data_IF_331654188673
#
_entry.id   IF_331654188673
#
_cell.length_a   1.000
_cell.length_b   1.000
_cell.length_c   1.000
_cell.angle_alpha   90.00
_cell.angle_beta   90.00
_cell.angle_gamma   90.00
#
_symmetry.space_group_name_H-M   'P 1'
#
loop_
_entity.id
_entity.type
_entity.pdbx_description
1 polymer ?
#
# COMPACT_ATOMS: atom_id res chain seq x y z
N UNK A 1 11.61 -12.72 -58.05
CA UNK A 1 11.89 -11.99 -57.95
C UNK A 1 11.65 -12.41 -56.26
N UNK A 2 13.05 -12.57 -55.56
CA UNK A 2 13.38 -13.04 -54.90
C UNK A 2 13.15 -11.39 -53.78
N UNK A 3 12.37 -11.32 -52.73
CA UNK A 3 12.36 -10.34 -51.78
C UNK A 3 13.43 -11.00 -50.26
N UNK A 4 14.52 -9.71 -50.18
CA UNK A 4 15.59 -9.79 -49.14
C UNK A 4 14.51 -9.30 -47.58
N UNK A 5 14.73 -10.00 -47.02
CA UNK A 5 14.62 -9.67 -45.37
C UNK A 5 15.03 -8.20 -45.06
N UNK A 6 14.33 -7.37 -44.17
CA UNK A 6 15.04 -6.23 -43.73
C UNK A 6 15.48 -6.54 -42.40
N UNK A 7 16.78 -6.32 -42.23
CA UNK A 7 17.48 -6.21 -40.64
C UNK A 7 16.82 -5.30 -40.12
N UNK A 8 16.30 -5.25 -38.76
CA UNK A 8 16.00 -4.04 -38.22
C UNK A 8 17.62 -3.84 -37.17
N UNK A 9 18.23 -2.84 -37.31
CA UNK A 9 19.39 -2.25 -36.64
C UNK A 9 18.60 -1.23 -35.14
N UNK A 10 18.75 -2.01 -33.91
CA UNK A 10 18.08 -1.37 -33.20
C UNK A 10 19.68 -0.56 -32.84
N UNK A 11 19.53 0.73 -32.66
CA UNK A 11 20.54 2.00 -32.02
C UNK A 11 20.51 1.57 -30.63
N UNK A 12 22.60 1.82 -30.47
CA UNK A 12 22.69 1.51 -29.11
C UNK A 12 22.51 2.18 -28.04
N UNK A 13 21.97 3.32 -27.81
CA UNK A 13 21.80 4.28 -27.35
C UNK A 13 21.08 4.09 -26.14
N UNK A 14 19.94 3.32 -26.14
CA UNK A 14 18.89 2.58 -25.08
C UNK A 14 19.56 1.68 -24.08
N UNK A 15 20.62 0.59 -24.48
CA UNK A 15 21.26 0.29 -23.95
C UNK A 15 22.21 0.68 -22.74
N UNK A 16 23.10 2.02 -23.11
CA UNK A 16 24.09 2.65 -22.28
C UNK A 16 23.38 3.41 -21.35
N UNK A 17 22.07 3.94 -21.49
CA UNK A 17 21.54 4.77 -20.17
C UNK A 17 20.67 3.73 -19.50
N UNK A 18 20.22 1.99 -19.47
CA UNK A 18 19.55 1.42 -18.86
C UNK A 18 21.19 0.87 -17.93
N UNK A 19 22.37 0.90 -18.42
CA UNK A 19 23.17 0.69 -17.72
C UNK A 19 23.89 1.65 -16.61
N UNK A 20 23.62 2.86 -16.64
CA UNK A 20 24.02 4.36 -16.21
C UNK A 20 22.84 4.31 -15.37
N UNK A 21 21.98 3.66 -15.24
CA UNK A 21 20.81 4.07 -14.25
C UNK A 21 21.25 2.82 -13.27
N UNK A 22 21.11 1.86 -13.75
CA UNK A 22 21.36 0.60 -12.67
C UNK A 22 22.74 1.20 -11.61
N UNK A 23 23.67 1.56 -12.23
CA UNK A 23 24.95 1.69 -11.52
C UNK A 23 24.16 2.49 -10.40
N UNK A 24 23.45 3.72 -10.83
CA UNK A 24 23.13 4.91 -9.75
C UNK A 24 22.51 4.52 -8.65
N UNK A 25 21.56 3.40 -8.80
CA UNK A 25 20.56 2.53 -8.07
C UNK A 25 21.53 2.03 -7.29
N UNK A 26 22.47 1.35 -7.93
CA UNK A 26 23.52 0.39 -7.33
C UNK A 26 24.74 1.33 -5.61
N UNK A 27 24.52 2.46 -6.52
CA UNK A 27 25.68 3.53 -5.62
C UNK A 27 24.79 3.95 -4.55
N UNK A 28 23.50 4.30 -4.66
CA UNK A 28 21.89 4.58 -3.88
C UNK A 28 22.09 3.98 -2.68
N UNK A 29 21.87 2.39 -3.04
CA UNK A 29 21.66 1.23 -2.32
C UNK A 29 22.77 0.90 -1.46
N UNK A 30 24.12 1.20 -1.45
CA UNK A 30 25.07 1.07 -1.02
C UNK A 30 25.48 1.92 0.19
N UNK A 31 25.32 3.17 -0.33
CA UNK A 31 25.05 4.41 0.59
C UNK A 31 24.06 4.16 1.85
N UNK A 32 22.90 4.01 1.09
CA UNK A 32 21.82 3.39 2.38
C UNK A 32 22.35 2.36 3.51
N UNK A 33 22.88 1.57 2.91
CA UNK A 33 22.97 0.28 3.49
C UNK A 33 24.38 0.71 4.97
N UNK A 34 25.16 1.65 3.87
CA UNK A 34 26.34 2.47 5.00
C UNK A 34 26.07 3.03 6.24
N UNK A 35 25.01 4.04 5.83
CA UNK A 35 24.13 4.95 6.53
C UNK A 35 23.58 3.99 7.94
N UNK A 36 22.76 3.01 7.53
CA UNK A 36 22.37 1.79 8.22
C UNK A 36 23.16 1.46 9.30
N UNK A 37 24.01 0.89 8.51
CA UNK A 37 25.38 0.43 9.52
C UNK A 37 25.67 1.24 10.83
N UNK A 38 26.01 2.46 10.17
CA UNK A 38 26.49 4.05 11.10
C UNK A 38 25.76 3.87 12.30
N UNK A 39 24.56 4.01 11.90
CA UNK A 39 23.19 3.91 12.50
C UNK A 39 22.89 3.18 14.13
N UNK A 40 23.12 1.98 13.19
CA UNK A 40 23.19 0.48 14.08
C UNK A 40 24.35 0.88 15.20
N UNK A 41 25.35 0.60 14.52
CA UNK A 41 27.16 1.26 15.46
C UNK A 41 26.84 2.44 17.01
N UNK A 42 25.59 3.48 16.43
CA UNK A 42 25.67 4.79 17.20
C UNK A 42 24.13 3.98 18.33
N UNK A 43 23.48 3.23 18.22
CA UNK A 43 22.65 2.59 19.37
C UNK A 43 23.00 1.60 19.97
N UNK A 44 23.88 1.14 19.34
CA UNK A 44 24.67 -0.57 20.08
C UNK A 44 25.58 0.33 21.10
N UNK A 45 26.15 1.46 21.00
CA UNK A 45 27.47 2.35 21.52
C UNK A 45 26.54 2.27 22.65
N UNK A 46 25.71 3.27 22.64
CA UNK A 46 24.52 3.99 22.94
C UNK A 46 23.66 3.03 24.30
N UNK A 47 23.45 1.44 23.91
CA UNK A 47 23.06 0.76 24.69
C UNK A 47 24.19 0.25 25.96
N UNK A 48 25.51 0.01 25.27
CA UNK A 48 26.49 -0.08 26.02
C UNK A 48 27.37 0.76 27.37
N UNK A 49 27.10 1.92 27.18
CA UNK A 49 27.15 3.12 27.50
C UNK A 49 25.82 3.32 29.13
N UNK A 50 24.56 3.25 28.68
CA UNK A 50 24.00 2.68 29.32
C UNK A 50 23.96 1.64 30.62
N UNK A 51 24.56 0.87 30.27
CA UNK A 51 24.28 -0.56 30.71
C UNK A 51 26.09 -0.31 31.93
N UNK A 52 26.37 -0.27 31.55
CA UNK A 52 27.76 0.30 32.75
C UNK A 52 27.45 1.53 33.52
N UNK A 53 26.70 2.60 33.40
CA UNK A 53 25.45 3.48 34.19
C UNK A 53 24.85 3.01 35.55
N UNK A 54 23.98 1.92 34.76
CA UNK A 54 23.25 0.89 36.09
C UNK A 54 24.04 0.52 36.77
N UNK A 55 25.88 0.09 36.92
CA UNK A 55 26.25 -0.77 37.97
C UNK A 55 27.07 -0.39 39.21
N UNK A 56 26.70 1.01 38.65
CA UNK A 56 27.06 2.09 39.95
C UNK A 56 26.07 2.29 41.49
N UNK A 57 25.03 2.11 41.49
CA UNK A 57 24.45 2.22 42.72
C UNK A 57 23.48 1.14 43.16
N UNK A 58 24.57 0.59 44.38
CA UNK A 58 24.29 -0.34 44.96
C UNK A 58 25.21 -0.61 46.26
N UNK A 59 25.49 0.47 47.45
CA UNK A 59 26.66 -0.24 48.26
C UNK A 59 25.16 -0.37 49.92
N UNK A 60 25.88 -1.17 50.34
CA UNK A 60 24.95 -1.10 51.82
C UNK A 60 25.18 -2.47 52.49
N UNK A 61 26.49 -3.00 52.80
CA UNK A 61 26.69 -3.52 54.23
C UNK A 61 25.84 -5.02 54.61
N UNK A 62 26.32 -6.39 55.30
CA UNK A 62 27.01 -6.00 56.20
C UNK A 62 27.27 -7.74 56.35
N UNK A 63 28.94 -8.03 56.41
CA UNK A 63 29.21 -8.93 57.55
C UNK A 63 29.47 -10.49 56.93
N UNK A 64 30.64 -10.80 56.62
CA UNK A 64 31.40 -11.91 56.50
C UNK A 64 31.33 -13.10 57.53
N UNK A 65 32.28 -14.52 57.48
CA UNK A 65 33.10 -14.55 57.28
C UNK A 65 33.40 -16.33 56.78
N UNK A 66 34.57 -15.89 56.05
CA UNK A 66 35.72 -17.55 56.06
C UNK A 66 35.31 -18.61 55.22
N UNK A 67 36.00 -19.38 54.43
CA UNK A 67 37.33 -20.14 54.33
C UNK A 67 37.96 -20.58 52.87
N UNK A 68 38.62 -20.22 52.66
CA UNK A 68 39.67 -20.97 51.91
C UNK A 68 39.81 -21.77 50.49
N UNK A 69 40.89 -21.25 49.89
CA UNK A 69 42.06 -21.28 48.84
C UNK A 69 42.10 -22.88 48.62
N UNK A 70 43.11 -23.59 47.60
CA UNK A 70 43.44 -23.00 46.63
C UNK A 70 43.48 -23.42 44.85
N UNK A 71 44.29 -22.87 44.56
CA UNK A 71 44.98 -22.54 43.40
C UNK A 71 45.08 -23.91 42.96
N UNK A 72 45.56 -23.61 41.35
CA UNK A 72 46.82 -24.04 40.49
C UNK A 72 46.48 -23.84 39.12
N UNK A 73 47.53 -23.32 38.06
CA UNK A 73 48.46 -23.14 36.79
C UNK A 73 47.61 -23.92 36.00
N UNK A 74 48.22 -23.88 34.44
CA UNK A 74 48.94 -23.07 33.78
C UNK A 74 49.22 -23.38 32.55
N UNK A 75 49.30 -22.41 31.63
CA UNK A 75 51.00 -22.88 30.14
C UNK A 75 50.26 -22.91 28.96
N UNK A 76 50.05 -22.14 28.17
CA UNK A 76 50.91 -22.23 26.88
C UNK A 76 50.73 -22.90 25.98
N UNK A 77 50.92 -22.87 24.50
CA UNK A 77 51.44 -21.84 23.94
C UNK A 77 51.31 -22.20 22.67
N UNK A 78 51.16 -21.23 21.16
CA UNK A 78 51.53 -20.96 20.01
C UNK A 78 51.30 -22.31 18.92
N UNK A 79 51.54 -21.27 17.71
CA UNK A 79 52.17 -21.21 16.87
C UNK A 79 51.63 -22.17 15.25
N UNK A 80 51.42 -20.80 14.62
CA UNK A 80 51.81 -20.64 13.33
C UNK A 80 51.12 -21.44 11.88
N UNK A 81 50.62 -20.28 10.85
CA UNK A 81 51.12 -20.07 9.73
C UNK A 81 51.30 -21.85 9.16
N UNK A 82 49.87 -21.73 7.90
CA UNK A 82 49.88 -21.55 6.35
C UNK A 82 49.22 -21.12 5.39
N UNK A 83 49.95 -20.28 4.71
CA UNK A 83 48.96 -19.27 3.65
C UNK A 83 48.83 -20.89 2.42
N UNK A 84 47.78 -20.45 2.27
CA UNK A 84 47.46 -21.28 0.38
C UNK A 84 46.65 -20.45 -0.53
N UNK A 85 46.51 -19.96 -1.65
CA UNK A 85 46.30 -19.51 -2.16
C UNK A 85 45.39 -20.49 -3.15
N UNK A 86 44.13 -20.04 -3.69
CA UNK A 86 43.77 -20.31 -5.00
C UNK A 86 42.28 -19.77 -5.19
N UNK A 87 41.93 -18.97 -6.33
CA UNK A 87 41.34 -19.28 -7.52
C UNK A 87 40.09 -18.90 -6.83
N UNK A 88 39.45 -17.32 -7.85
CA UNK A 88 38.75 -17.33 -8.85
C UNK A 88 37.25 -18.31 -8.85
N UNK A 89 35.97 -18.26 -7.86
CA UNK A 89 35.19 -17.99 -8.52
C UNK A 89 34.06 -16.87 -8.50
N UNK A 90 33.64 -16.93 -10.32
CA UNK A 90 32.81 -15.77 -10.28
C UNK A 90 31.95 -16.24 -10.18
N UNK A 91 31.09 -14.82 -9.38
CA UNK A 91 29.82 -15.08 -8.37
C UNK A 91 28.90 -14.48 -9.64
N UNK A 92 28.29 -15.34 -10.51
CA UNK A 92 27.07 -15.01 -11.32
C UNK A 92 25.65 -14.47 -10.42
N UNK A 93 25.72 -13.59 -10.19
CA UNK A 93 24.62 -13.27 -9.48
C UNK A 93 23.09 -13.74 -10.53
N UNK A 94 23.02 -14.93 -10.21
CA UNK A 94 21.19 -14.82 -10.79
C UNK A 94 20.36 -14.57 -9.66
N UNK A 95 19.81 -13.66 -10.70
CA UNK A 95 18.38 -13.16 -10.12
C UNK A 95 17.74 -14.31 -9.87
N UNK A 96 17.74 -14.79 -8.72
CA UNK A 96 16.90 -15.90 -8.28
C UNK A 96 15.35 -14.96 -8.20
N UNK A 97 14.89 -15.00 -9.20
CA UNK A 97 13.10 -14.98 -8.75
C UNK A 97 12.67 -15.51 -7.68
N UNK A 98 12.10 -15.10 -6.74
CA UNK A 98 11.75 -15.54 -5.77
C UNK A 98 10.45 -16.15 -6.24
N UNK A 99 10.32 -17.56 -6.55
CA UNK A 99 9.03 -18.33 -6.66
C UNK A 99 8.06 -17.89 -5.92
N UNK A 100 6.99 -17.01 -6.03
CA UNK A 100 6.15 -17.12 -5.02
C UNK A 100 5.37 -18.73 -3.99
N UNK A 101 5.87 -18.92 -3.31
CA UNK A 101 5.28 -20.21 -2.43
C UNK A 101 3.89 -20.26 -2.81
N UNK A 102 3.44 -21.61 -3.63
CA UNK A 102 2.04 -21.98 -3.67
C UNK A 102 1.53 -22.23 -2.15
N UNK A 103 0.27 -21.95 -2.14
CA UNK A 103 -0.47 -22.28 -1.10
C UNK A 103 -1.21 -23.24 -0.85
N UNK A 104 -0.49 -24.34 0.55
CA UNK A 104 -0.55 -25.60 0.56
C UNK A 104 -2.25 -25.61 1.73
N UNK A 105 -2.98 -26.38 0.78
CA UNK A 105 -4.37 -26.61 1.52
C UNK A 105 -4.36 -27.80 2.62
N UNK A 106 -5.16 -27.95 3.48
CA UNK A 106 -5.76 -27.03 4.42
C UNK A 106 -4.72 -25.62 4.54
N UNK A 107 -5.63 -24.68 4.81
CA UNK A 107 -4.76 -23.57 5.59
C UNK A 107 -5.43 -22.93 6.13
N UNK A 108 -4.59 -22.38 7.41
CA UNK A 108 -5.83 -21.63 8.13
C UNK A 108 -4.47 -20.22 8.33
N UNK A 109 -5.80 -18.72 8.39
CA UNK A 109 -5.55 -17.07 8.12
C UNK A 109 -5.84 -16.81 9.06
N UNK A 110 -4.93 -15.81 9.53
CA UNK A 110 -5.92 -14.76 10.10
C UNK A 110 -6.11 -13.32 9.48
N UNK A 111 -7.49 -13.31 9.58
CA UNK A 111 -8.13 -11.89 8.86
C UNK A 111 -8.21 -10.95 10.00
N UNK A 112 -8.33 -9.47 8.83
CA UNK A 112 -8.42 -8.28 9.42
C UNK A 112 -8.89 -8.12 10.96
N UNK A 113 -10.04 -8.53 11.17
CA UNK A 113 -10.62 -8.53 12.73
C UNK A 113 -9.89 -9.71 13.58
N UNK A 114 -8.48 -10.21 13.04
CA UNK A 114 -7.95 -11.20 14.50
C UNK A 114 -8.57 -12.81 14.53
N UNK A 115 -9.76 -12.87 13.49
CA UNK A 115 -9.84 -14.57 13.55
C UNK A 115 -9.45 -15.21 12.85
N UNK A 116 -9.28 -16.52 13.13
CA UNK A 116 -8.77 -17.49 12.29
C UNK A 116 -9.83 -17.92 11.66
N UNK A 117 -9.37 -18.66 10.22
CA UNK A 117 -9.97 -19.11 8.95
C UNK A 117 -9.58 -20.15 8.31
N UNK A 118 -9.91 -21.08 8.23
CA UNK A 118 -9.46 -22.42 7.61
C UNK A 118 -10.08 -22.65 6.07
N UNK A 119 -9.36 -22.82 5.37
CA UNK A 119 -9.61 -22.93 3.94
C UNK A 119 -9.23 -24.06 3.39
N UNK A 120 -10.24 -25.38 3.76
CA UNK A 120 -9.78 -26.56 3.27
C UNK A 120 -9.24 -27.25 1.96
N UNK A 121 -9.68 -26.21 0.90
CA UNK A 121 -9.40 -26.14 -0.47
C UNK A 121 -8.82 -25.14 -1.38
N UNK A 122 -8.27 -24.78 -2.19
CA UNK A 122 -8.38 -23.38 -2.97
C UNK A 122 -9.94 -22.98 -3.67
N UNK A 123 -10.13 -21.84 -3.07
CA UNK A 123 -11.78 -21.46 -3.56
C UNK A 123 -12.04 -21.56 -5.31
N UNK A 124 -12.77 -22.34 -5.54
CA UNK A 124 -13.31 -22.03 -7.19
C UNK A 124 -14.27 -21.28 -7.24
N UNK A 125 -15.29 -21.09 -5.85
CA UNK A 125 -16.81 -19.77 -5.96
C UNK A 125 -16.49 -18.74 -4.94
N UNK A 126 -16.10 -17.77 -5.83
CA UNK A 126 -15.73 -16.49 -4.39
C UNK A 126 -17.45 -15.70 -4.28
N UNK A 127 -17.70 -14.99 -3.49
CA UNK A 127 -18.52 -13.65 -3.23
C UNK A 127 -17.88 -12.90 -2.98
N UNK A 128 -17.74 -11.47 -3.00
CA UNK A 128 -17.39 -10.10 -2.36
C UNK A 128 -18.66 -9.60 -2.30
N UNK A 129 -18.39 -9.16 -0.93
CA UNK A 129 -19.43 -7.84 -0.37
C UNK A 129 -19.31 -6.86 -0.55
N UNK A 130 -18.17 -6.27 -0.91
CA UNK A 130 -17.31 -4.82 -0.92
C UNK A 130 -16.86 -4.43 -1.83
N UNK A 131 -16.71 -3.20 -2.94
CA UNK A 131 -15.99 -2.95 -3.96
C UNK A 131 -14.63 -3.37 -3.96
N UNK A 132 -13.85 -2.75 -2.62
CA UNK A 132 -12.38 -2.51 -2.86
C UNK A 132 -11.81 -4.53 -2.74
N UNK A 133 -12.36 -5.51 -2.13
CA UNK A 133 -12.09 -6.58 -2.79
C UNK A 133 -12.17 -6.93 -3.73
N UNK A 134 -13.50 -6.65 -4.36
CA UNK A 134 -14.25 -7.13 -5.76
C UNK A 134 -12.89 -6.58 -6.96
N UNK A 135 -12.21 -5.15 -6.85
CA UNK A 135 -11.23 -4.46 -7.24
C UNK A 135 -10.09 -5.50 -7.33
N UNK A 136 -10.06 -5.87 -5.95
CA UNK A 136 -8.62 -6.91 -6.30
C UNK A 136 -8.87 -8.11 -7.08
N UNK A 137 -10.10 -8.67 -6.65
CA UNK A 137 -10.25 -10.19 -6.99
C UNK A 137 -10.07 -9.89 -8.85
N UNK A 138 -10.30 -8.74 -9.59
CA UNK A 138 -10.10 -8.20 -10.39
C UNK A 138 -8.99 -8.46 -11.32
N UNK A 139 -7.84 -7.30 -10.32
CA UNK A 139 -6.32 -7.21 -10.49
C UNK A 139 -5.55 -8.80 -10.15
N UNK A 140 -5.83 -9.62 -9.37
CA UNK A 140 -5.32 -11.02 -9.66
C UNK A 140 -5.73 -11.84 -9.95
N UNK A 141 -7.02 -11.67 -11.48
CA UNK A 141 -7.29 -12.61 -11.79
C UNK A 141 -8.38 -13.90 -12.04
N UNK A 142 -8.88 -13.36 -10.88
CA UNK A 142 -9.83 -13.84 -10.02
C UNK A 142 -11.43 -13.46 -10.40
N UNK A 143 -11.51 -12.67 -11.23
CA UNK A 143 -12.80 -12.37 -12.15
C UNK A 143 -13.73 -14.10 -12.32
N UNK A 144 -13.56 -14.71 -12.73
CA UNK A 144 -14.17 -15.65 -13.00
C UNK A 144 -14.78 -16.71 -12.33
N UNK A 145 -14.32 -16.58 -10.90
CA UNK A 145 -14.07 -17.25 -9.81
C UNK A 145 -15.63 -16.56 -9.10
N UNK A 146 -15.60 -15.79 -9.50
CA UNK A 146 -16.79 -14.65 -8.59
C UNK A 146 -18.39 -14.92 -9.30
N UNK A 147 -18.97 -15.25 -7.79
CA UNK A 147 -20.84 -15.72 -8.47
C UNK A 147 -21.71 -15.00 -7.34
N UNK A 148 -20.88 -14.18 -6.71
CA UNK A 148 -21.97 -13.02 -6.16
C UNK A 148 -21.01 -11.78 -6.07
N UNK A 149 -21.36 -10.64 -6.10
CA UNK A 149 -20.90 -8.99 -5.71
C UNK A 149 -21.65 -8.08 -5.15
N UNK A 150 -20.94 -7.17 -5.06
CA UNK A 150 -21.87 -5.91 -4.08
C UNK A 150 -22.95 -5.22 -4.46
N UNK A 151 -23.91 -4.78 -4.02
CA UNK A 151 -24.95 -3.87 -4.90
C UNK A 151 -24.44 -2.76 -5.57
N UNK A 152 -24.94 -2.38 -6.81
CA UNK A 152 -24.87 -1.43 -7.33
C UNK A 152 -23.42 -1.25 -8.46
N UNK A 153 -22.73 -2.88 -8.57
CA UNK A 153 -21.79 -3.22 -9.51
C UNK A 153 -22.07 -2.44 -10.84
N UNK A 154 -22.97 -2.50 -11.37
CA UNK A 154 -23.47 -1.53 -12.16
C UNK A 154 -22.94 -0.05 -12.64
N UNK A 155 -22.47 0.81 -11.51
CA UNK A 155 -22.00 1.84 -11.14
C UNK A 155 -20.53 1.94 -11.21
N UNK A 156 -19.62 1.06 -11.48
CA UNK A 156 -18.28 0.74 -11.39
C UNK A 156 -17.62 0.80 -12.50
N UNK A 157 -17.49 1.96 -12.84
CA UNK A 157 -16.27 1.79 -14.38
C UNK A 157 -15.91 1.34 -14.63
N UNK A 158 -14.80 0.61 -13.70
CA UNK A 158 -13.91 -0.70 -13.41
C UNK A 158 -14.27 -1.34 -13.91
N UNK A 159 -15.42 -2.29 -13.54
CA UNK A 159 -16.31 -3.64 -13.82
C UNK A 159 -16.96 -3.55 -15.14
N UNK A 160 -17.29 -2.59 -15.82
CA UNK A 160 -17.90 -2.20 -17.40
C UNK A 160 -16.73 -2.54 -18.29
N UNK A 161 -15.26 -1.86 -17.55
CA UNK A 161 -13.90 -1.94 -18.65
C UNK A 161 -13.15 -2.84 -18.63
N UNK A 162 -12.95 -3.99 -17.10
CA UNK A 162 -12.52 -4.99 -16.92
C UNK A 162 -12.88 -6.14 -17.03
N UNK A 163 -14.08 -6.36 -16.55
CA UNK A 163 -14.70 -7.87 -16.26
C UNK A 163 -16.45 -7.38 -16.05
N UNK A 164 -16.76 -6.81 -17.54
CA UNK A 164 -18.27 -6.06 -17.48
C UNK A 164 -19.35 -7.70 -17.51
N UNK A 165 -19.40 -8.94 -17.43
CA UNK A 165 -19.87 -10.74 -16.71
C UNK A 165 -20.04 -10.13 -15.32
N UNK A 166 -19.31 -9.21 -14.45
CA UNK A 166 -19.78 -9.31 -13.20
C UNK A 166 -21.18 -8.20 -12.99
N UNK A 167 -21.29 -7.35 -13.48
CA UNK A 167 -22.46 -6.83 -13.44
C UNK A 167 -24.13 -7.37 -13.69
N UNK A 168 -23.49 -8.27 -13.85
CA UNK A 168 -24.84 -9.37 -14.34
C UNK A 168 -25.05 -10.59 -13.11
N UNK A 169 -23.75 -10.74 -12.08
CA UNK A 169 -24.03 -11.46 -10.99
C UNK A 169 -25.37 -11.35 -9.84
N UNK A 170 -25.24 -12.33 -9.69
CA UNK A 170 -26.28 -11.77 -7.85
C UNK A 170 -25.52 -11.11 -7.02
N UNK A 171 -26.65 -9.95 -6.52
CA UNK A 171 -26.16 -8.76 -6.15
C UNK A 171 -25.97 -9.25 -4.30
N UNK A 172 -25.04 -9.20 -3.36
CA UNK A 172 -25.63 -9.36 -1.87
C UNK A 172 -25.41 -8.42 -0.88
N UNK A 173 -25.94 -7.18 -1.64
CA UNK A 173 -26.88 -5.67 -1.40
C UNK A 173 -25.03 -5.21 -0.98
N UNK A 174 -25.42 -4.21 0.65
CA UNK A 174 -24.57 -3.43 0.79
C UNK A 174 -24.24 -3.72 2.34
N UNK A 175 -23.04 -3.12 2.85
CA UNK A 175 -22.87 -3.26 3.99
C UNK A 175 -23.56 -2.40 5.18
N UNK A 176 -24.85 -1.78 4.92
CA UNK A 176 -25.80 -0.90 5.07
C UNK A 176 -26.69 -2.44 5.46
N UNK A 177 -27.58 -3.13 4.46
CA UNK A 177 -28.49 -4.20 3.91
C UNK A 177 -27.66 -5.29 3.00
N UNK A 178 -26.94 -6.27 4.20
CA UNK A 178 -26.56 -7.07 3.27
C UNK A 178 -27.39 -8.42 3.50
N UNK A 179 -27.64 -8.84 2.41
CA UNK A 179 -28.10 -10.18 1.92
C UNK A 179 -28.23 -11.59 2.49
N UNK A 180 -27.80 -11.83 3.52
CA UNK A 180 -27.28 -13.26 3.96
C UNK A 180 -27.80 -14.30 3.61
N UNK A 181 -29.18 -14.26 3.47
CA UNK A 181 -30.32 -15.41 2.58
C UNK A 181 -29.82 -15.49 1.35
N UNK A 182 -29.38 -14.55 0.63
CA UNK A 182 -28.96 -14.54 -1.02
C UNK A 182 -27.30 -14.90 -1.11
N UNK A 183 -26.19 -14.35 -0.88
CA UNK A 183 -25.19 -14.83 -0.25
C UNK A 183 -24.89 -16.67 0.13
N UNK A 184 -25.78 -16.61 1.68
CA UNK A 184 -25.53 -18.15 1.80
C UNK A 184 -26.03 -19.16 0.38
N UNK A 185 -26.78 -18.96 -0.31
CA UNK A 185 -27.65 -19.41 -1.06
C UNK A 185 -26.97 -19.90 -2.24
N UNK A 186 -25.80 -19.33 -2.59
CA UNK A 186 -24.99 -19.60 -3.83
C UNK A 186 -24.00 -19.96 -3.07
N UNK A 187 -23.62 -20.49 -2.17
CA UNK A 187 -22.62 -21.33 -1.57
C UNK A 187 -21.61 -21.57 -1.88
N UNK A 188 -20.86 -20.23 -1.38
CA UNK A 188 -19.46 -20.01 -2.05
C UNK A 188 -18.22 -20.83 -0.88
N UNK A 189 -17.45 -21.13 -1.94
CA UNK A 189 -16.17 -21.52 -1.05
C UNK A 189 -15.38 -20.30 -0.39
N UNK A 190 -15.71 -19.36 -0.29
CA UNK A 190 -14.82 -18.00 0.11
C UNK A 190 -16.08 -16.99 0.09
N UNK A 191 -16.15 -16.34 0.77
CA UNK A 191 -16.72 -15.21 1.44
C UNK A 191 -15.77 -13.87 1.43
N UNK A 192 -15.61 -12.65 0.75
CA UNK A 192 -14.81 -11.41 1.70
C UNK A 192 -15.79 -10.54 1.99
N UNK A 193 -15.64 -10.08 3.19
CA UNK A 193 -16.38 -8.62 3.50
C UNK A 193 -15.88 -7.59 4.18
N UNK A 194 -15.91 -6.34 4.22
CA UNK A 194 -15.68 -5.26 5.24
C UNK A 194 -16.09 -5.86 6.94
N UNK A 195 -15.11 -5.12 7.66
CA UNK A 195 -15.02 -5.16 8.77
C UNK A 195 -16.55 -5.00 9.21
N UNK A 196 -17.08 -4.04 8.98
CA UNK A 196 -18.46 -3.93 8.92
C UNK A 196 -19.43 -4.56 9.68
N UNK A 197 -19.56 -5.73 8.35
CA UNK A 197 -20.56 -6.80 8.37
C UNK A 197 -19.73 -8.28 9.37
N UNK A 198 -19.27 -8.06 10.54
CA UNK A 198 -18.75 -9.11 11.50
C UNK A 198 -19.97 -9.84 11.66
N UNK A 199 -21.00 -9.72 11.86
CA UNK A 199 -21.92 -10.03 12.49
C UNK A 199 -22.77 -11.17 11.51
N UNK A 200 -23.08 -10.88 9.62
CA UNK A 200 -23.34 -11.34 8.47
C UNK A 200 -22.11 -12.15 8.73
N UNK A 201 -20.94 -12.55 9.12
CA UNK A 201 -19.73 -13.06 8.91
C UNK A 201 -19.58 -14.63 9.58
N UNK A 202 -19.94 -14.05 10.85
CA UNK A 202 -20.39 -15.09 12.07
C UNK A 202 -21.28 -15.85 11.82
N UNK A 203 -22.49 -15.48 10.88
CA UNK A 203 -23.39 -16.16 10.54
C UNK A 203 -23.49 -17.24 9.67
N UNK A 204 -22.68 -16.53 8.54
CA UNK A 204 -22.32 -17.72 7.22
C UNK A 204 -21.15 -18.90 7.91
N UNK A 205 -20.27 -18.17 8.77
CA UNK A 205 -19.61 -19.10 9.48
C UNK A 205 -20.30 -20.31 9.79
N UNK A 206 -21.05 -20.28 10.69
CA UNK A 206 -21.75 -20.86 11.59
C UNK A 206 -22.81 -21.76 10.56
N UNK A 207 -23.55 -21.18 9.36
CA UNK A 207 -23.63 -22.01 8.08
C UNK A 207 -22.58 -23.32 7.68
N UNK A 208 -21.14 -22.80 7.80
CA UNK A 208 -20.16 -23.69 7.27
C UNK A 208 -19.21 -23.29 6.12
N UNK A 209 -19.25 -21.56 5.85
CA UNK A 209 -18.83 -21.09 4.62
C UNK A 209 -18.02 -20.11 5.01
N UNK A 210 -16.61 -19.67 4.83
CA UNK A 210 -15.27 -19.78 5.51
C UNK A 210 -15.39 -17.99 4.68
N UNK A 211 -15.52 -16.94 5.78
CA UNK A 211 -15.63 -15.02 5.85
C UNK A 211 -14.36 -15.08 5.96
N UNK A 212 -13.78 -14.25 4.94
CA UNK A 212 -12.41 -13.04 5.44
C UNK A 212 -13.40 -11.75 5.33
N UNK A 213 -12.72 -11.46 7.01
CA UNK A 213 -12.97 -9.40 7.15
C UNK A 213 -11.91 -9.06 6.66
N UNK A 214 -11.98 -7.91 5.67
CA UNK A 214 -11.00 -7.12 5.59
C UNK A 214 -11.21 -5.45 6.05
N UNK A 215 -10.14 -4.65 6.20
CA UNK A 215 -9.97 -3.36 7.07
C UNK A 215 -8.72 -2.69 6.15
N UNK A 216 -8.49 -2.25 4.68
CA UNK A 216 -7.55 -1.56 4.41
C UNK A 216 -7.19 -0.17 4.54
N UNK A 217 -7.99 0.46 6.09
CA UNK A 217 -7.67 1.68 5.81
C UNK A 217 -6.62 2.56 5.89
N UNK A 218 -5.29 1.80 5.62
CA UNK A 218 -3.91 2.52 5.98
C UNK A 218 -3.24 1.57 4.74
N UNK A 219 -1.96 1.84 4.41
CA UNK A 219 -1.06 1.80 3.49
C UNK A 219 -0.39 0.32 3.73
N UNK A 220 -0.51 0.08 5.28
CA UNK A 220 -0.06 -1.20 5.42
C UNK A 220 -0.78 -2.36 5.18
N UNK A 221 -2.36 -2.10 6.34
CA UNK A 221 -3.66 -2.36 5.97
C UNK A 221 -3.95 -2.95 4.44
N UNK A 222 -3.71 -2.34 3.48
CA UNK A 222 -4.29 -2.62 2.33
C UNK A 222 -3.61 -3.70 1.86
N UNK A 223 -1.90 -3.75 1.66
CA UNK A 223 -0.93 -4.66 1.42
C UNK A 223 -1.26 -5.45 2.42
N UNK A 224 -1.62 -5.77 3.57
CA UNK A 224 -2.08 -6.90 4.38
C UNK A 224 -3.23 -7.69 3.75
N UNK A 225 -4.01 -7.00 3.15
CA UNK A 225 -5.48 -7.48 2.73
C UNK A 225 -4.80 -8.45 1.38
N UNK A 226 -3.85 -7.60 0.51
CA UNK A 226 -3.59 -8.16 -0.64
C UNK A 226 -2.97 -9.36 -0.73
N UNK A 227 -2.20 -9.80 0.43
CA UNK A 227 -1.14 -10.63 0.84
C UNK A 227 -2.30 -11.48 1.58
N UNK A 228 -3.44 -11.32 2.34
CA UNK A 228 -4.18 -11.83 2.78
C UNK A 228 -4.69 -12.63 1.99
N UNK A 229 -5.53 -12.01 0.67
CA UNK A 229 -6.47 -12.65 0.09
C UNK A 229 -5.79 -13.31 -1.17
N UNK A 230 -4.60 -13.17 -1.64
CA UNK A 230 -3.80 -14.01 -2.56
C UNK A 230 -3.38 -15.29 -1.77
N UNK A 231 -2.92 -15.18 -0.33
CA UNK A 231 -2.75 -16.49 -0.28
C UNK A 231 -4.00 -17.27 0.12
N UNK A 232 -5.09 -16.58 0.10
CA UNK A 232 -6.40 -17.74 0.31
C UNK A 232 -6.59 -18.47 -0.93
N UNK A 233 -6.29 -17.76 -2.33
CA UNK A 233 -6.92 -17.45 -3.81
C UNK A 233 -5.49 -18.24 -4.22
N UNK A 234 -4.40 -18.58 -3.57
CA UNK A 234 -3.33 -19.02 -4.50
C UNK A 234 -2.96 -18.11 -6.21
N UNK A 235 -2.83 -17.03 -5.25
CA UNK A 235 -2.31 -16.34 -6.31
C UNK A 235 -1.38 -15.20 -6.17
N UNK A 236 -0.24 -15.56 -4.90
CA UNK A 236 0.38 -14.74 -4.60
C UNK A 236 2.01 -14.47 -5.77
N UNK A 237 1.60 -14.81 -7.17
CA UNK A 237 2.46 -14.76 -7.91
C UNK A 237 2.17 -13.31 -8.95
N UNK A 238 0.91 -13.03 -9.29
CA UNK A 238 0.13 -12.29 -9.68
C UNK A 238 0.11 -10.85 -8.58
N UNK A 239 -0.15 -11.20 -7.14
CA UNK A 239 0.17 -10.07 -5.56
C UNK A 239 1.53 -9.38 -5.47
N UNK A 240 2.43 -10.31 -5.89
CA UNK A 240 3.89 -9.92 -5.64
C UNK A 240 4.01 -8.79 -6.80
N UNK A 241 3.37 -9.06 -8.09
CA UNK A 241 3.58 -8.39 -9.27
C UNK A 241 2.95 -6.74 -8.67
N UNK A 242 1.80 -6.95 -8.36
CA UNK A 242 0.88 -5.70 -7.40
C UNK A 242 1.79 -5.01 -6.57
N UNK A 243 1.87 -5.72 -5.85
CA UNK A 243 2.72 -5.05 -4.56
C UNK A 243 4.10 -4.32 -5.20
N UNK A 244 5.46 -4.95 -5.86
CA UNK A 244 6.20 -4.43 -6.63
C UNK A 244 5.97 -3.12 -7.07
N UNK A 245 4.78 -3.32 -7.84
CA UNK A 245 4.32 -2.04 -8.24
C UNK A 245 3.77 -1.24 -7.59
N UNK A 246 3.38 -1.15 -6.81
CA UNK A 246 3.19 -0.18 -5.42
C UNK A 246 4.15 0.37 -4.57
N UNK A 247 4.60 -0.31 -4.38
CA UNK A 247 6.33 -0.33 -4.24
C UNK A 247 7.22 0.48 -4.60
N UNK A 248 7.37 0.10 -6.30
CA UNK A 248 7.78 0.81 -6.82
C UNK A 248 7.80 2.50 -7.23
N UNK A 249 6.47 2.68 -7.06
CA UNK A 249 5.78 3.89 -7.00
C UNK A 249 5.92 4.83 -5.79
N UNK A 250 5.76 4.47 -4.67
CA UNK A 250 6.43 4.95 -3.40
C UNK A 250 7.43 5.17 -3.17
N UNK A 251 8.70 4.20 -3.81
CA UNK A 251 10.10 4.59 -3.80
C UNK A 251 9.93 5.92 -4.85
N UNK A 252 9.94 5.93 -5.68
CA UNK A 252 10.13 6.86 -6.99
C UNK A 252 9.45 8.36 -6.19
N UNK A 253 8.01 8.28 -5.65
CA UNK A 253 7.74 9.80 -5.02
C UNK A 253 8.54 9.98 -4.00
N UNK A 254 9.27 9.25 -2.71
CA UNK A 254 9.89 9.49 -1.71
C UNK A 254 11.08 10.01 -2.21
N UNK A 255 11.66 9.18 -3.28
CA UNK A 255 13.22 9.50 -3.66
C UNK A 255 13.20 10.95 -4.55
N UNK A 256 11.83 11.61 -5.22
CA UNK A 256 11.73 12.56 -6.35
C UNK A 256 11.57 13.18 -5.09
N UNK A 257 10.65 13.82 -4.12
CA UNK A 257 10.41 14.54 -3.08
C UNK A 257 10.68 14.64 -1.71
N UNK A 258 11.89 13.74 -1.78
CA UNK A 258 13.12 13.85 -0.32
C UNK A 258 13.21 15.14 0.20
N UNK A 259 13.55 16.34 -0.81
CA UNK A 259 13.97 17.56 -0.11
C UNK A 259 13.21 18.38 -0.47
N UNK A 260 12.16 18.21 -0.98
CA UNK A 260 10.65 19.45 -0.65
C UNK A 260 10.20 19.45 0.19
N UNK A 261 9.75 20.94 0.57
CA UNK A 261 8.92 21.25 1.44
C UNK A 261 7.24 20.81 1.47
N UNK A 262 6.81 20.08 2.50
CA UNK A 262 5.03 20.03 2.02
C UNK A 262 4.36 20.82 2.07
N UNK A 263 3.25 20.65 1.30
CA UNK A 263 2.42 21.44 1.02
C UNK A 263 1.19 21.38 2.04
N UNK A 264 0.13 22.44 2.10
CA UNK A 264 -0.74 22.37 3.15
C UNK A 264 -1.91 21.73 2.04
N UNK A 265 -2.49 20.61 2.88
CA UNK A 265 -3.58 20.02 1.77
C UNK A 265 -4.50 19.69 3.01
N UNK A 266 -6.24 20.23 2.13
CA UNK A 266 -7.20 19.92 2.99
C UNK A 266 -7.92 18.96 1.80
N UNK A 267 -8.04 17.66 2.60
CA UNK A 267 -9.00 16.90 1.62
C UNK A 267 -10.51 16.72 2.13
N UNK A 268 -11.54 17.26 1.40
CA UNK A 268 -12.71 17.23 1.03
C UNK A 268 -13.40 16.06 0.83
N UNK A 269 -14.46 16.01 1.29
CA UNK A 269 -15.50 14.52 1.39
C UNK A 269 -16.17 14.42 0.64
N UNK A 270 -16.71 13.26 0.05
CA UNK A 270 -17.82 13.19 -0.52
C UNK A 270 -18.82 13.84 -0.61
N UNK A 271 -19.48 13.40 0.42
CA UNK A 271 -21.03 14.85 0.91
C UNK A 271 -20.56 15.56 1.52
N UNK A 272 -19.96 16.44 1.67
CA UNK A 272 -19.83 17.98 2.29
C UNK A 272 -18.32 18.46 1.93
N UNK A 273 -18.19 19.59 1.93
CA UNK A 273 -16.82 20.26 1.45
C UNK A 273 -16.29 20.30 3.17
N UNK A 274 -17.14 20.34 4.64
CA UNK A 274 -16.60 20.65 5.48
C UNK A 274 -16.60 19.25 6.04
N UNK A 275 -16.58 17.82 5.44
CA UNK A 275 -16.30 17.12 5.53
C UNK A 275 -15.05 16.39 5.28
N UNK A 276 -14.05 15.95 6.48
CA UNK A 276 -12.69 15.86 6.01
C UNK A 276 -12.02 14.55 7.10
N UNK A 277 -10.89 14.06 6.52
CA UNK A 277 -10.10 12.97 6.52
C UNK A 277 -9.20 13.45 8.19
N UNK A 278 -9.35 12.45 8.90
CA UNK A 278 -8.36 12.52 10.36
C UNK A 278 -6.87 11.97 9.82
N UNK A 279 -5.92 12.05 9.98
CA UNK A 279 -4.07 11.43 9.94
C UNK A 279 -4.49 9.46 9.94
N UNK A 280 -5.62 8.99 10.70
CA UNK A 280 -5.82 7.71 10.96
C UNK A 280 -6.55 7.17 9.69
N UNK A 281 -6.68 7.97 8.61
CA UNK A 281 -7.29 7.62 7.26
C UNK A 281 -6.20 7.40 6.19
N UNK A 282 -6.42 6.68 5.63
CA UNK A 282 -5.85 5.96 4.09
C UNK A 282 -5.31 7.35 3.18
N UNK A 283 -6.57 8.19 3.17
CA UNK A 283 -6.26 9.64 2.27
C UNK A 283 -5.28 10.17 3.35
N UNK A 284 -5.26 10.40 4.61
CA UNK A 284 -3.70 11.36 4.91
C UNK A 284 -2.27 10.67 4.49
N UNK A 285 -2.11 9.53 4.43
CA UNK A 285 -1.15 8.65 4.05
C UNK A 285 -0.47 8.78 2.48
N UNK A 286 -2.11 8.59 1.75
CA UNK A 286 -2.11 9.75 0.24
C UNK A 286 -1.42 11.20 0.01
N UNK A 287 -2.10 12.04 0.64
CA UNK A 287 -1.48 13.22 1.17
C UNK A 287 -0.07 12.93 1.47
N UNK A 288 0.44 12.77 2.13
CA UNK A 288 2.03 12.57 2.75
C UNK A 288 2.87 11.89 1.73
N UNK A 289 2.75 10.90 0.69
CA UNK A 289 3.00 10.03 0.03
C UNK A 289 3.45 11.08 -0.83
N UNK A 290 2.40 11.71 -1.47
CA UNK A 290 2.28 13.18 -2.37
C UNK A 290 3.30 14.46 -2.36
N UNK A 291 4.12 14.40 -0.98
CA UNK A 291 4.78 15.42 -0.50
C UNK A 291 3.94 16.78 0.06
N UNK A 292 2.99 16.39 0.60
CA UNK A 292 1.80 16.80 1.08
C UNK A 292 1.88 16.76 2.54
N UNK A 293 1.17 17.72 3.33
CA UNK A 293 0.71 17.82 4.77
C UNK A 293 -0.85 18.15 4.89
N UNK A 294 -1.67 16.73 5.83
CA UNK A 294 -3.12 17.01 5.80
C UNK A 294 -3.39 18.12 6.85
N UNK A 295 -4.22 19.22 6.39
CA UNK A 295 -4.65 20.44 6.76
C UNK A 295 -5.33 19.69 8.62
N UNK A 296 -5.68 18.76 7.80
CA UNK A 296 -6.25 18.17 9.46
C UNK A 296 -5.91 17.08 10.58
N UNK A 297 -4.65 17.03 10.23
CA UNK A 297 -3.68 16.46 11.07
C UNK A 297 -3.91 16.34 12.55
N UNK A 298 -4.27 17.55 13.05
CA UNK A 298 -4.92 17.65 14.50
C UNK A 298 -6.27 17.16 15.16
N UNK A 299 -6.82 16.35 13.97
CA UNK A 299 -8.23 15.72 14.18
C UNK A 299 -7.75 14.48 14.64
N UNK A 300 -7.25 14.12 15.60
CA UNK A 300 -7.22 12.33 15.78
C UNK A 300 -8.21 11.48 16.48
N UNK A 301 -9.18 12.06 16.93
CA UNK A 301 -10.01 11.33 17.71
C UNK A 301 -11.80 10.45 16.57
N UNK A 302 -11.33 10.64 15.34
CA UNK A 302 -12.24 10.39 14.44
C UNK A 302 -11.73 9.97 13.30
N UNK A 303 -12.02 9.37 12.68
CA UNK A 303 -11.97 8.52 10.99
C UNK A 303 -12.40 10.27 10.37
N UNK A 304 -13.43 10.45 10.11
CA UNK A 304 -14.04 11.47 9.20
C UNK A 304 -14.41 12.47 10.49
N UNK A 305 -14.50 14.20 10.15
CA UNK A 305 -14.73 14.81 11.03
C UNK A 305 -15.76 16.02 9.77
N UNK A 306 -16.32 16.07 10.71
CA UNK A 306 -17.38 17.30 10.23
C UNK A 306 -16.57 18.76 11.41
N UNK A 307 -16.24 19.43 10.16
CA UNK A 307 -15.73 20.99 10.53
C UNK A 307 -16.50 22.10 10.49
N UNK A 308 -16.32 23.36 10.75
CA UNK A 308 -16.96 24.38 10.36
C UNK A 308 -15.77 25.37 9.01
N UNK A 309 -16.41 26.45 8.78
CA UNK A 309 -15.98 27.41 8.06
C UNK A 309 -14.82 27.89 8.19
N UNK A 310 -15.14 28.24 9.86
CA UNK A 310 -13.81 29.33 10.78
C UNK A 310 -12.64 28.32 10.85
N UNK A 311 -13.09 27.15 11.00
CA UNK A 311 -11.88 25.83 11.24
C UNK A 311 -10.74 25.33 9.96
N UNK A 312 -11.80 25.87 8.61
CA UNK A 312 -11.04 25.33 7.43
C UNK A 312 -10.52 26.59 7.25
N UNK A 313 -11.31 28.03 7.05
CA UNK A 313 -10.39 29.34 7.07
C UNK A 313 -9.16 29.36 8.29
N UNK A 314 -9.06 29.20 9.07
CA UNK A 314 -8.00 28.81 10.61
C UNK A 314 -7.01 28.49 9.84
N UNK A 315 -7.04 27.13 9.48
CA UNK A 315 -6.20 26.03 8.71
C UNK A 315 -5.32 26.63 7.58
N UNK A 316 -6.43 27.32 6.55
CA UNK A 316 -5.72 28.31 5.48
C UNK A 316 -5.22 27.20 4.17
N UNK A 317 -5.44 25.96 3.81
CA UNK A 317 -4.82 25.49 3.25
C UNK A 317 -4.24 26.26 1.90
N UNK A 318 -2.90 25.28 1.34
CA UNK A 318 -2.51 26.34 0.08
C UNK A 318 -3.45 25.38 -1.20
N UNK A 319 -3.82 23.87 -1.04
CA UNK A 319 -4.44 23.20 -1.99
C UNK A 319 -5.77 23.03 -1.32
N UNK A 320 -6.75 22.79 -1.88
CA UNK A 320 -7.92 22.00 -1.53
C UNK A 320 -8.48 20.52 -2.45
N UNK A 321 -8.43 19.24 -2.01
CA UNK A 321 -8.57 18.24 -3.00
C UNK A 321 -9.82 17.67 -2.48
N UNK A 322 -11.09 17.38 -4.20
CA UNK A 322 -12.36 16.93 -3.48
C UNK A 322 -12.09 15.33 -3.59
N UNK A 323 -12.55 14.75 -2.73
CA UNK A 323 -12.54 13.39 -3.15
C UNK A 323 -13.37 12.81 -4.61
N UNK A 324 -13.39 11.75 -4.97
CA UNK A 324 -12.99 11.79 -6.65
C UNK A 324 -14.69 11.51 -6.63
N UNK A 325 -15.53 11.33 -5.92
CA UNK A 325 -17.41 10.67 -5.81
C UNK A 325 -17.70 11.90 -4.86
N UNK A 326 -17.06 13.50 -4.81
CA UNK A 326 -18.03 14.55 -4.21
C UNK A 326 -19.31 14.87 -5.12
N UNK A 327 -20.28 15.13 -4.57
CA UNK A 327 -21.63 15.45 -4.54
C UNK A 327 -21.72 16.82 -4.85
N UNK A 328 -20.34 17.49 -5.01
CA UNK A 328 -20.32 18.86 -5.19
C UNK A 328 -19.16 19.61 -6.10
N UNK A 329 -18.97 20.36 -6.78
CA UNK A 329 -17.59 20.44 -8.29
C UNK A 329 -16.61 21.30 -7.20
N UNK A 330 -15.62 21.37 -8.26
CA UNK A 330 -14.57 22.39 -7.90
C UNK A 330 -15.22 24.00 -8.23
N UNK A 331 -16.05 23.92 -8.97
CA UNK A 331 -16.45 25.15 -9.25
C UNK A 331 -17.33 26.42 -8.12
N UNK A 332 -18.08 24.94 -7.44
CA UNK A 332 -19.09 25.46 -6.27
C UNK A 332 -18.17 25.41 -4.91
N UNK A 333 -16.63 25.22 -5.16
CA UNK A 333 -15.53 25.05 -4.29
C UNK A 333 -14.88 26.66 -4.32
N UNK A 334 -14.44 27.02 -5.48
CA UNK A 334 -14.22 28.20 -5.65
C UNK A 334 -15.01 29.42 -5.69
N UNK A 335 -16.38 29.35 -6.03
CA UNK A 335 -17.47 30.33 -6.39
C UNK A 335 -18.07 30.40 -4.43
N UNK A 336 -17.50 29.70 -3.72
CA UNK A 336 -18.27 29.75 -2.23
C UNK A 336 -17.58 31.10 -1.53
N UNK A 337 -18.97 31.75 -0.85
CA UNK A 337 -18.03 33.12 -0.56
C UNK A 337 -17.57 33.33 0.44
N UNK A 338 -17.66 31.99 1.45
CA UNK A 338 -17.45 31.57 2.65
C UNK A 338 -15.84 31.18 2.36
N UNK A 339 -15.15 30.88 1.30
CA UNK A 339 -13.75 30.52 1.26
C UNK A 339 -13.40 31.43 0.01
N UNK A 340 -13.78 32.69 0.11
CA UNK A 340 -12.92 33.83 -0.97
C UNK A 340 -11.92 33.87 0.19
N UNK A 341 -11.83 34.24 1.09
CA UNK A 341 -10.69 34.25 2.06
C UNK A 341 -9.32 33.42 2.31
N UNK A 342 -10.11 31.98 1.64
CA UNK A 342 -8.97 30.80 1.41
C UNK A 342 -7.78 31.10 0.60
N UNK A 343 -6.91 30.56 1.00
CA UNK A 343 -5.57 30.68 -0.08
C UNK A 343 -5.49 30.13 -0.96
N UNK A 344 -6.43 28.42 -1.08
CA UNK A 344 -6.14 27.72 -1.86
C UNK A 344 -7.32 28.21 -2.95
N UNK A 345 -8.42 28.82 -2.79
CA UNK A 345 -9.47 29.12 -3.51
C UNK A 345 -9.10 30.47 -4.38
N UNK A 346 -8.42 31.50 -3.35
CA UNK A 346 -7.49 32.61 -4.22
C UNK A 346 -7.03 32.18 -5.50
N UNK A 347 -5.91 31.13 -4.75
CA UNK A 347 -5.16 31.15 -5.98
C UNK A 347 -5.54 30.03 -7.06
N UNK A 348 -6.79 29.64 -7.13
CA UNK A 348 -7.44 28.61 -7.77
C UNK A 348 -6.96 26.99 -7.58
N UNK A 349 -6.27 26.59 -6.46
CA UNK A 349 -5.97 25.40 -6.12
C UNK A 349 -6.75 24.66 -5.49
N UNK A 350 -7.77 24.11 -6.50
CA UNK A 350 -8.83 23.65 -6.20
C UNK A 350 -9.26 22.37 -6.95
N UNK A 351 -9.00 21.20 -6.26
CA UNK A 351 -8.68 20.35 -7.73
C UNK A 351 -9.32 18.75 -7.38
N UNK A 352 -10.03 18.04 -7.91
CA UNK A 352 -10.64 16.55 -7.77
C UNK A 352 -10.14 15.57 -8.08
N UNK A 353 -10.01 14.72 -7.40
CA UNK A 353 -9.47 13.18 -7.37
C UNK A 353 -9.64 12.55 -8.64
N UNK A 354 -9.00 12.32 -9.36
CA UNK A 354 -9.48 11.16 -10.74
C UNK A 354 -10.71 9.95 -10.07
N UNK A 355 -12.00 9.81 -10.62
CA UNK A 355 -12.62 8.87 -10.51
C UNK A 355 -13.18 8.31 -11.53
N UNK A 356 -12.56 8.51 -12.67
CA UNK A 356 -13.20 7.78 -14.24
C UNK A 356 -13.30 6.26 -14.01
N UNK A 357 -12.13 5.75 -13.67
CA UNK A 357 -12.12 4.47 -13.53
C UNK A 357 -12.58 3.89 -12.35
N UNK A 358 -12.07 4.54 -11.47
CA UNK A 358 -12.01 3.75 -9.65
C UNK A 358 -12.20 5.12 -9.07
N UNK A 359 -12.65 4.70 -7.47
CA UNK A 359 -12.41 5.87 -6.92
C UNK A 359 -11.07 5.94 -6.07
N UNK A 360 -9.97 6.53 -6.68
CA UNK A 360 -8.51 6.29 -6.21
C UNK A 360 -8.28 7.04 -4.87
N UNK A 361 -9.32 7.56 -4.35
CA UNK A 361 -8.94 8.06 -2.70
C UNK A 361 -9.74 7.10 -1.63
N UNK A 362 -10.07 5.94 -2.42
CA UNK A 362 -10.10 4.67 -1.81
C UNK A 362 -9.17 3.75 -1.53
N UNK A 363 -9.22 2.96 -0.79
CA UNK A 363 -7.79 1.88 -0.41
C UNK A 363 -7.90 0.64 -1.71
N UNK A 364 -8.42 1.05 -2.65
CA UNK A 364 -8.25 -0.05 -3.66
C UNK A 364 -7.21 -0.25 -3.91
N UNK A 365 -6.69 -1.10 -5.04
CA UNK A 365 -5.07 -1.96 -5.22
C UNK A 365 -4.46 -0.22 -6.36
N UNK A 366 -5.40 0.38 -6.79
CA UNK A 366 -4.94 1.57 -7.84
C UNK A 366 -4.84 2.64 -7.09
N UNK A 367 -4.86 2.67 -5.47
CA UNK A 367 -4.90 4.37 -4.77
C UNK A 367 -3.85 4.83 -4.65
N UNK A 368 -2.61 3.86 -5.12
CA UNK A 368 -1.08 4.57 -5.15
C UNK A 368 -1.23 5.56 -6.61
N UNK A 369 -1.80 5.65 -7.55
CA UNK A 369 -2.13 6.73 -8.48
C UNK A 369 -2.43 7.81 -8.11
N UNK A 370 -3.31 7.80 -6.84
CA UNK A 370 -3.72 9.25 -6.16
C UNK A 370 -2.75 10.11 -5.79
N UNK A 371 -1.71 9.20 -5.15
CA UNK A 371 -0.49 9.86 -4.75
C UNK A 371 0.27 10.41 -5.99
N UNK A 372 0.53 9.74 -7.23
CA UNK A 372 1.32 9.93 -8.10
C UNK A 372 0.78 11.29 -8.86
N UNK A 373 -0.55 11.21 -8.88
CA UNK A 373 -1.50 12.32 -9.28
C UNK A 373 -1.38 13.82 -8.78
N UNK A 374 -1.78 13.67 -7.20
CA UNK A 374 -1.27 14.77 -6.62
C UNK A 374 -0.23 14.68 -6.20
N UNK A 375 0.76 14.27 -6.06
CA UNK A 375 2.42 14.93 -6.20
C UNK A 375 2.64 15.58 -7.55
N UNK A 376 2.13 15.49 -8.70
CA UNK A 376 2.25 16.41 -10.13
C UNK A 376 1.61 17.59 -9.80
N UNK A 377 0.42 17.61 -8.74
CA UNK A 377 -0.45 18.69 -8.60
C UNK A 377 0.52 19.83 -7.86
N UNK A 378 1.05 19.15 -6.57
CA UNK A 378 1.68 19.68 -5.71
C UNK A 378 3.22 20.00 -5.99
N UNK A 379 3.88 19.57 -7.17
CA UNK A 379 5.03 19.46 -7.18
C UNK A 379 5.73 19.25 -8.41
N UNK A 380 4.98 20.36 -9.68
CA UNK A 380 4.96 20.03 -10.83
C UNK A 380 6.43 20.15 -11.64
N UNK A 381 7.38 20.64 -11.07
CA UNK A 381 8.91 20.59 -11.55
C UNK A 381 9.45 19.41 -11.30
N UNK A 382 9.34 18.30 -10.04
CA UNK A 382 9.52 17.06 -9.57
C UNK A 382 9.29 16.27 -10.54
N UNK A 383 7.76 16.04 -10.51
CA UNK A 383 6.59 15.13 -11.30
C UNK A 383 5.72 15.74 -11.85
N UNK A 384 6.27 15.22 -13.27
CA UNK A 384 5.87 16.04 -14.86
C UNK A 384 4.78 15.69 -14.68
N UNK A 385 3.69 16.83 -15.67
CA UNK A 385 2.34 16.17 -15.46
C UNK A 385 1.70 14.82 -16.46
N UNK A 386 2.00 14.47 -17.07
CA UNK A 386 2.13 13.48 -17.71
C UNK A 386 2.64 11.65 -17.02
N UNK A 387 3.26 12.41 -15.73
CA UNK A 387 3.42 11.12 -14.94
C UNK A 387 2.53 10.28 -14.72
N UNK A 388 1.44 11.01 -13.96
CA UNK A 388 0.26 10.19 -14.01
C UNK A 388 -0.84 9.26 -14.37
N UNK A 389 -0.97 9.88 -16.21
CA UNK A 389 -1.11 9.36 -17.24
C UNK A 389 -0.50 8.13 -17.72
N UNK A 390 0.76 8.45 -17.44
CA UNK A 390 1.95 7.29 -17.75
C UNK A 390 1.59 6.21 -16.78
N UNK A 391 1.62 6.24 -15.90
CA UNK A 391 1.45 5.23 -15.13
C UNK A 391 0.31 4.67 -14.72
N UNK A 392 -1.09 5.61 -15.07
CA UNK A 392 -2.28 4.55 -14.96
C UNK A 392 -2.40 4.12 -16.30
N UNK A 393 -1.88 4.19 -17.21
CA UNK A 393 -2.21 3.45 -18.42
C UNK A 393 -1.04 1.83 -18.56
N UNK A 394 0.02 1.83 -17.79
CA UNK A 394 0.32 1.46 -17.70
C UNK A 394 -0.22 -0.02 -16.18
N UNK A 395 -0.79 0.65 -14.97
CA UNK A 395 -1.45 0.09 -14.40
C UNK A 395 -2.75 -0.77 -14.95
N UNK A 396 -3.56 0.14 -15.67
CA UNK A 396 -4.52 -0.22 -15.60
C UNK A 396 -4.18 -1.67 -16.79
N UNK A 397 -3.43 -1.17 -17.72
CA UNK A 397 -3.35 -2.02 -18.97
C UNK A 397 -2.63 -3.71 -18.23
N UNK A 398 -1.77 -3.46 -16.95
CA UNK A 398 -0.77 -4.62 -16.57
C UNK A 398 -2.06 -5.76 -16.13
N UNK A 399 -2.77 -4.80 -14.65
CA UNK A 399 -3.61 -5.36 -14.01
C UNK A 399 -5.16 -5.52 -14.08
N UNK A 400 -5.54 -4.52 -15.35
CA UNK A 400 -7.07 -5.04 -15.11
C UNK A 400 -6.81 -5.52 -16.79
N UNK A 401 -6.10 -5.08 -17.95
CA UNK A 401 -6.46 -5.67 -19.07
C UNK A 401 -7.25 -4.38 -20.11
N UNK A 402 -6.84 -2.81 -19.44
CA UNK A 402 -7.84 -1.90 -19.73
C UNK A 402 -6.36 -1.02 -20.77
N UNK A 403 -6.60 -0.73 -21.76
CA UNK A 403 -6.13 0.13 -22.81
C UNK A 403 -6.83 1.06 -23.06
N UNK A 404 -6.43 2.47 -22.75
CA UNK A 404 -6.63 3.70 -22.52
C UNK A 404 -6.67 4.09 -24.11
N UNK A 405 -6.86 4.78 -25.61
CA UNK A 405 -6.51 5.18 -26.21
C UNK A 405 -6.53 6.69 -26.23
N UNK A 406 -4.87 6.90 -26.44
CA UNK A 406 -4.34 8.24 -26.05
C UNK A 406 -5.01 8.82 -27.22
#
# INVERSE_FOLDING_TARGET
KTKKPNCIIIKPLAFEKMLCYNTVVLLKLQRKVNVMKNTLKKYLSLSIACALLISMIGCGTTSAPAETVPATESVTEQAAETVTETASAEETAAEEAIEAAETTYPVTLTDQAGREVTLEAEPETIVSGYYIPSSLLIALGLKDKMVGIEAKADKRAIYKLAAPDLIELPSVGTAKEFDLEGCAALSPDLVILPLKLKDAAASLTELGIPVLLVNPESQELLTEMIELVSTATNTQERANELLSYMASQKTMLSDILADVEPESVYLAGNSSLLSTAGPAMYQSSMIELAGGKNAAEEITDTYWAEISYEQLLAWDPAYIILASDADYTVDDVLNDENLKDCTAVKNGQVYQIPGDVEALDSPVPASILASVWLAGILHPEQVPADTYTTESNTYYETFYGISFEN
#
